data_IF_750973553694
#
_entry.id   IF_750973553694
#
_cell.length_a   1.000
_cell.length_b   1.000
_cell.length_c   1.000
_cell.angle_alpha   90.00
_cell.angle_beta   90.00
_cell.angle_gamma   90.00
#
_symmetry.space_group_name_H-M   'P 1'
#
loop_
_entity.id
_entity.type
_entity.pdbx_description
1 polymer ?
#
# COMPACT_ATOMS: atom_id res chain seq x y z
N UNK A 1 29.02 24.95 23.09
CA UNK A 1 27.84 24.88 22.04
C UNK A 1 27.37 24.03 21.00
N UNK A 2 28.60 22.87 20.65
CA UNK A 2 28.50 21.69 20.01
C UNK A 2 28.24 20.46 20.36
N UNK A 3 28.32 20.54 21.34
CA UNK A 3 27.43 19.13 22.08
C UNK A 3 25.93 19.37 22.20
N UNK A 4 25.51 20.04 22.17
CA UNK A 4 23.87 20.24 22.35
C UNK A 4 23.77 19.78 20.76
N UNK A 5 24.11 20.13 20.13
CA UNK A 5 23.28 19.22 18.30
C UNK A 5 23.44 17.90 17.96
N UNK A 6 24.82 17.36 18.32
CA UNK A 6 24.84 16.27 18.83
C UNK A 6 23.65 15.38 19.93
N UNK A 7 23.99 15.77 20.81
CA UNK A 7 22.71 15.38 21.96
C UNK A 7 21.06 15.34 21.46
N UNK A 8 21.17 16.02 20.89
CA UNK A 8 19.94 16.60 19.94
C UNK A 8 19.70 15.50 18.91
N UNK A 9 20.63 15.09 18.10
CA UNK A 9 20.26 14.73 16.75
C UNK A 9 20.16 12.89 17.12
N UNK A 10 20.94 12.73 18.23
CA UNK A 10 21.62 11.23 18.94
C UNK A 10 19.98 10.58 20.09
N UNK A 11 19.20 12.19 20.61
CA UNK A 11 17.80 11.88 21.21
C UNK A 11 16.64 11.62 20.02
N UNK A 12 16.52 12.42 18.57
CA UNK A 12 15.88 12.36 17.75
C UNK A 12 16.27 10.46 17.06
N UNK A 13 16.80 9.98 17.40
CA UNK A 13 17.48 8.71 16.61
C UNK A 13 16.86 7.28 17.16
N UNK A 14 16.98 7.90 18.65
CA UNK A 14 16.23 6.76 19.16
C UNK A 14 14.73 6.48 19.22
N UNK A 15 14.03 5.20 18.86
CA UNK A 15 12.34 5.10 18.65
C UNK A 15 12.17 5.05 20.45
N UNK A 16 11.21 5.60 20.82
CA UNK A 16 10.82 5.80 21.95
C UNK A 16 10.62 4.50 22.84
N UNK A 17 11.46 3.57 23.64
CA UNK A 17 11.23 2.58 24.45
C UNK A 17 10.61 2.23 24.95
N UNK A 18 9.72 3.61 25.88
CA UNK A 18 8.74 3.69 26.64
C UNK A 18 6.99 3.99 25.24
N UNK A 19 7.13 3.34 24.15
CA UNK A 19 5.78 3.39 23.43
C UNK A 19 4.86 2.87 23.95
N UNK A 20 4.10 3.41 24.70
CA UNK A 20 2.19 2.87 25.54
C UNK A 20 1.30 2.19 24.09
N UNK A 21 1.57 2.19 22.93
CA UNK A 21 1.33 1.34 22.10
C UNK A 21 1.62 -0.38 21.49
N UNK A 22 2.56 -0.39 22.12
CA UNK A 22 3.30 -1.49 21.68
C UNK A 22 2.96 -2.49 23.15
N UNK A 23 2.57 -1.78 24.53
CA UNK A 23 1.60 -2.79 25.20
C UNK A 23 0.68 -3.62 24.64
N UNK A 24 -0.52 -2.62 24.10
CA UNK A 24 -1.82 -3.19 23.81
C UNK A 24 -1.13 -4.00 22.16
N UNK A 25 -0.25 -3.87 21.64
CA UNK A 25 -0.64 -4.36 20.47
C UNK A 25 -0.19 -5.73 20.97
N UNK A 26 0.98 -5.77 21.38
CA UNK A 26 0.96 -7.25 22.00
C UNK A 26 0.11 -7.82 23.13
N UNK A 27 -1.00 -7.28 23.59
CA UNK A 27 -1.77 -8.11 24.61
C UNK A 27 -2.69 -8.11 22.97
N UNK A 28 -3.14 -7.30 21.84
CA UNK A 28 -4.09 -7.76 20.95
C UNK A 28 -3.21 -9.18 19.84
N UNK A 29 -2.21 -9.07 19.99
CA UNK A 29 -1.78 -10.08 19.26
C UNK A 29 -1.48 -11.83 19.89
N UNK A 30 -1.87 -11.68 21.39
CA UNK A 30 -1.73 -12.65 22.40
C UNK A 30 -2.87 -13.37 22.11
N UNK A 31 -4.20 -12.49 21.81
CA UNK A 31 -5.38 -13.02 21.97
C UNK A 31 -5.81 -14.15 20.61
N UNK A 32 -7.06 -14.60 20.99
CA UNK A 32 -7.29 -16.37 19.82
C UNK A 32 -7.22 -15.96 18.97
N UNK A 33 -7.59 -14.48 18.45
CA UNK A 33 -8.13 -14.01 16.92
C UNK A 33 -6.86 -13.07 16.49
N UNK A 34 -5.73 -13.16 17.09
CA UNK A 34 -4.48 -12.43 16.72
C UNK A 34 -5.06 -10.74 16.65
N UNK A 35 -4.24 -9.70 15.84
CA UNK A 35 -4.89 -8.51 15.47
C UNK A 35 -5.68 -8.55 13.94
N UNK A 36 -6.96 -8.00 14.60
CA UNK A 36 -7.84 -8.30 13.40
C UNK A 36 -8.20 -7.13 12.68
N UNK A 37 -9.28 -7.22 11.40
CA UNK A 37 -9.12 -5.84 10.74
C UNK A 37 -10.17 -4.90 11.45
N UNK A 38 -10.73 -5.01 12.39
CA UNK A 38 -11.16 -3.97 13.38
C UNK A 38 -10.17 -3.08 14.42
N UNK A 39 -9.03 -4.47 14.89
CA UNK A 39 -8.53 -3.66 15.63
C UNK A 39 -7.33 -2.67 15.16
N UNK A 40 -6.75 -2.95 13.66
CA UNK A 40 -6.08 -2.20 12.94
C UNK A 40 -6.65 -1.08 12.73
N UNK A 41 -8.56 -0.81 11.98
CA UNK A 41 -9.22 0.14 12.02
C UNK A 41 -9.09 1.45 13.07
N UNK A 42 -9.22 0.44 14.20
CA UNK A 42 -9.24 1.90 15.62
C UNK A 42 -7.73 2.54 16.12
N UNK A 43 -6.29 1.22 15.70
CA UNK A 43 -5.59 1.84 15.81
C UNK A 43 -4.98 2.51 14.94
N UNK A 44 -5.49 2.83 13.49
CA UNK A 44 -5.35 3.53 12.56
C UNK A 44 -6.03 4.98 13.19
N UNK A 45 -7.73 5.03 13.33
CA UNK A 45 -8.27 6.70 13.91
C UNK A 45 -7.68 6.57 14.55
N UNK A 46 -7.11 6.23 16.22
CA UNK A 46 -6.25 6.47 17.31
C UNK A 46 -4.95 7.03 16.95
N UNK A 47 -4.17 6.55 15.84
CA UNK A 47 -2.78 7.31 15.96
C UNK A 47 -3.24 8.67 15.01
N UNK A 48 -4.48 8.59 14.23
CA UNK A 48 -4.80 9.79 13.26
C UNK A 48 -4.73 11.06 14.24
N UNK A 49 -6.05 10.91 15.36
CA UNK A 49 -6.47 11.63 16.16
C UNK A 49 -5.13 12.14 16.51
N UNK A 50 -4.39 11.59 17.29
CA UNK A 50 -3.45 11.58 18.14
C UNK A 50 -2.73 13.07 17.79
N UNK A 51 -1.89 12.33 16.55
CA UNK A 51 -1.32 13.46 15.94
C UNK A 51 -2.20 14.55 14.91
N UNK A 52 -3.37 14.57 14.95
CA UNK A 52 -3.79 15.79 14.98
C UNK A 52 -4.16 16.89 16.03
N UNK A 53 -4.31 15.98 17.20
CA UNK A 53 -3.79 16.92 18.21
C UNK A 53 -2.57 17.52 18.98
N UNK A 54 -1.29 16.91 17.91
CA UNK A 54 -0.14 17.49 18.55
C UNK A 54 -0.28 19.05 17.97
N UNK A 55 0.30 19.63 18.98
CA UNK A 55 0.49 21.56 19.19
C UNK A 55 1.72 21.75 18.95
N UNK A 56 2.98 20.75 18.49
CA UNK A 56 4.08 21.27 17.77
C UNK A 56 4.32 20.58 16.76
N UNK A 57 6.00 20.74 16.76
CA UNK A 57 6.48 19.87 15.34
C UNK A 57 7.26 18.83 16.02
N UNK A 58 7.63 18.74 16.96
CA UNK A 58 8.53 17.52 17.90
C UNK A 58 7.57 16.64 18.65
N UNK A 59 6.30 17.70 19.35
CA UNK A 59 5.29 16.07 19.40
C UNK A 59 4.67 15.74 18.59
N UNK A 60 4.86 16.16 17.22
CA UNK A 60 4.61 15.29 15.70
C UNK A 60 5.27 14.16 15.41
N UNK A 61 6.57 14.57 15.13
CA UNK A 61 8.03 13.75 15.52
C UNK A 61 7.58 12.30 16.48
N UNK A 62 7.51 12.39 17.52
CA UNK A 62 7.73 11.55 18.46
C UNK A 62 6.39 11.40 18.27
N UNK A 63 4.88 11.56 17.94
CA UNK A 63 3.73 10.44 17.87
C UNK A 63 3.77 9.54 16.65
N UNK A 64 4.62 10.12 14.98
CA UNK A 64 4.97 9.35 14.32
C UNK A 64 5.90 8.51 14.84
N UNK A 65 7.30 8.53 15.38
CA UNK A 65 8.08 7.27 15.67
C UNK A 65 7.56 6.58 16.66
N UNK A 66 6.49 7.06 17.47
CA UNK A 66 5.89 6.09 18.21
C UNK A 66 4.52 5.25 17.28
N UNK A 67 3.98 5.46 17.04
CA UNK A 67 3.39 5.07 15.98
C UNK A 67 4.07 3.88 15.02
N UNK A 68 5.36 4.13 14.01
CA UNK A 68 6.10 3.25 14.15
C UNK A 68 6.88 2.28 14.56
N UNK A 69 7.30 2.59 15.57
CA UNK A 69 7.46 1.34 16.81
C UNK A 69 6.21 0.45 16.91
N UNK A 70 5.00 0.97 17.13
CA UNK A 70 3.89 0.24 17.79
C UNK A 70 3.99 -0.70 16.11
N UNK A 71 3.49 -0.02 15.09
CA UNK A 71 3.43 -0.65 13.48
C UNK A 71 4.38 -1.43 13.27
N UNK A 72 5.66 -1.45 13.82
CA UNK A 72 6.37 -2.64 13.24
C UNK A 72 6.78 -4.14 14.50
N UNK A 73 5.95 -3.78 15.38
CA UNK A 73 5.23 -5.08 16.39
C UNK A 73 4.35 -6.13 15.96
N UNK A 74 3.63 -5.01 15.11
CA UNK A 74 2.49 -6.34 14.05
C UNK A 74 3.10 -7.34 12.93
N UNK A 75 2.97 -8.22 13.40
CA UNK A 75 3.35 -8.96 12.25
C UNK A 75 2.42 -8.89 10.97
N UNK A 76 2.93 -9.32 10.02
CA UNK A 76 2.12 -9.22 8.88
C UNK A 76 1.57 -11.43 9.00
N UNK A 77 0.71 -11.55 9.06
CA UNK A 77 0.05 -12.81 9.11
C UNK A 77 -0.98 -13.26 8.61
N UNK A 78 -2.18 -12.17 7.49
CA UNK A 78 -2.92 -12.22 7.34
C UNK A 78 -2.97 -12.02 5.60
N UNK A 79 -4.00 -13.01 4.64
CA UNK A 79 -4.05 -12.57 3.69
C UNK A 79 -5.32 -12.16 2.66
N UNK A 80 -5.80 -11.87 3.95
CA UNK A 80 -7.47 -10.79 4.30
C UNK A 80 -7.53 -9.38 3.15
N UNK A 81 -7.41 -9.23 2.03
CA UNK A 81 -7.47 -8.04 1.41
C UNK A 81 -8.12 -6.94 2.18
N UNK A 82 -9.05 -6.93 2.84
CA UNK A 82 -9.94 -6.09 4.17
C UNK A 82 -8.60 -5.68 5.16
N UNK A 83 -8.07 -6.22 5.70
CA UNK A 83 -7.02 -6.41 6.70
C UNK A 83 -5.75 -6.19 6.38
N UNK A 84 -5.30 -6.03 4.95
CA UNK A 84 -4.12 -5.47 4.41
C UNK A 84 -4.37 -4.40 3.89
N UNK A 85 -5.40 -4.33 3.43
CA UNK A 85 -6.03 -2.70 3.20
C UNK A 85 -6.05 -1.54 4.78
N UNK A 86 -6.35 -1.75 5.68
CA UNK A 86 -6.18 -1.10 6.79
C UNK A 86 -4.61 -0.91 7.34
N UNK A 87 -4.17 -1.83 7.22
CA UNK A 87 -2.65 -1.85 7.30
C UNK A 87 -1.85 -1.02 6.65
N UNK A 88 -1.83 -1.53 5.35
CA UNK A 88 -1.22 -0.32 4.17
C UNK A 88 -2.19 0.97 4.40
N UNK A 89 -3.21 1.17 4.85
CA UNK A 89 -3.23 2.77 4.68
C UNK A 89 -2.62 3.27 6.10
N UNK A 90 -2.28 2.43 7.39
CA UNK A 90 -1.60 2.98 8.12
C UNK A 90 -0.40 3.13 8.21
N UNK A 91 0.20 2.65 7.35
CA UNK A 91 1.88 2.46 6.77
C UNK A 91 1.80 3.39 5.97
N UNK A 92 1.21 3.57 4.98
CA UNK A 92 1.08 5.11 3.99
C UNK A 92 1.13 6.15 4.89
N UNK A 93 -0.03 6.39 5.09
CA UNK A 93 -0.04 7.27 6.23
C UNK A 93 0.79 8.12 7.22
N UNK A 94 1.05 7.10 8.00
CA UNK A 94 2.66 7.07 9.21
C UNK A 94 4.08 7.69 8.41
N UNK A 95 4.30 6.64 6.65
CA UNK A 95 5.52 6.84 6.34
C UNK A 95 5.24 8.21 5.61
N UNK A 96 4.18 8.90 4.81
CA UNK A 96 3.49 10.05 4.15
C UNK A 96 4.19 11.66 5.40
N UNK A 97 3.83 11.13 6.35
CA UNK A 97 3.66 12.11 7.10
C UNK A 97 5.23 12.49 7.77
N UNK A 98 6.00 11.27 7.81
CA UNK A 98 7.19 11.39 8.72
C UNK A 98 8.05 11.91 7.43
N UNK A 99 7.84 11.64 6.46
CA UNK A 99 9.11 11.99 5.47
C UNK A 99 8.90 13.12 5.20
N UNK A 100 8.47 14.33 5.55
CA UNK A 100 8.17 15.69 5.36
C UNK A 100 8.87 16.37 6.85
N UNK A 101 8.75 15.47 7.64
CA UNK A 101 10.01 16.38 9.29
C UNK A 101 10.83 15.56 9.59
N UNK A 102 11.42 14.72 8.86
CA UNK A 102 12.43 14.03 8.81
C UNK A 102 13.88 14.63 7.85
N UNK A 103 15.14 14.05 8.36
CA UNK A 103 16.11 14.47 7.51
C UNK A 103 16.35 13.27 6.49
N UNK A 104 17.35 13.92 5.62
CA UNK A 104 17.19 12.88 4.52
C UNK A 104 18.21 11.54 4.68
N UNK A 105 18.76 11.23 5.92
CA UNK A 105 19.52 9.87 6.26
C UNK A 105 18.00 9.28 7.20
N UNK A 106 17.65 9.93 7.75
CA UNK A 106 16.17 8.99 8.66
C UNK A 106 15.43 8.92 7.37
N UNK A 107 15.40 9.56 6.22
CA UNK A 107 14.38 9.03 4.93
C UNK A 107 14.51 7.64 4.40
N UNK A 108 15.88 7.58 4.40
CA UNK A 108 16.37 6.55 3.70
C UNK A 108 15.95 5.11 4.43
N UNK A 109 16.35 5.74 5.56
CA UNK A 109 16.30 4.37 6.79
C UNK A 109 14.75 3.73 6.75
N UNK A 110 13.91 4.89 7.16
CA UNK A 110 12.14 5.04 6.81
C UNK A 110 11.63 3.79 5.90
N UNK A 111 12.66 4.21 4.38
CA UNK A 111 12.02 4.00 3.18
C UNK A 111 12.63 2.14 3.05
N UNK A 112 13.38 2.12 3.48
CA UNK A 112 14.09 0.49 3.68
C UNK A 112 13.40 -0.32 4.83
N UNK A 113 12.88 0.36 5.82
CA UNK A 113 12.07 0.13 6.92
C UNK A 113 10.64 -0.72 6.12
N UNK A 114 9.58 0.16 5.44
CA UNK A 114 8.30 0.10 4.72
C UNK A 114 8.45 -0.65 3.13
N UNK A 115 9.81 -0.91 2.97
CA UNK A 115 10.39 -1.54 1.95
C UNK A 115 10.00 -3.04 2.34
N UNK A 116 10.74 -3.41 3.56
CA UNK A 116 10.71 -4.45 3.92
C UNK A 116 9.33 -5.07 4.64
N UNK A 117 8.66 -4.11 4.81
CA UNK A 117 7.20 -4.72 4.92
C UNK A 117 6.16 -5.13 3.72
N UNK A 118 6.44 -4.13 2.53
CA UNK A 118 6.25 -4.14 1.55
C UNK A 118 6.49 -5.68 1.17
N UNK A 119 7.73 -6.04 1.17
CA UNK A 119 8.06 -7.19 0.58
C UNK A 119 7.23 -8.51 1.03
N UNK A 120 7.18 -8.40 2.65
CA UNK A 120 6.95 -9.45 3.31
C UNK A 120 5.59 -9.60 2.87
N UNK A 121 4.64 -8.49 2.86
CA UNK A 121 2.83 -8.40 2.03
C UNK A 121 2.92 -9.07 0.54
N UNK A 122 4.10 -8.94 -0.15
CA UNK A 122 3.73 -9.41 -1.79
C UNK A 122 4.70 -10.84 -1.26
N UNK A 123 5.51 -11.51 -0.43
CA UNK A 123 5.19 -12.69 -0.43
C UNK A 123 3.81 -13.38 0.06
N UNK A 124 3.70 -12.73 1.01
CA UNK A 124 2.30 -13.65 1.27
C UNK A 124 0.76 -13.26 0.14
N UNK A 125 1.27 -12.65 -0.60
CA UNK A 125 0.40 -12.75 -2.06
C UNK A 125 1.33 -13.17 -2.97
N UNK A 126 1.95 -14.00 -2.77
CA UNK A 126 2.36 -14.69 -4.15
C UNK A 126 1.43 -15.51 -5.05
N UNK A 127 0.59 -15.80 -3.93
CA UNK A 127 -0.30 -17.31 -4.78
C UNK A 127 -1.42 -16.63 -5.00
N UNK A 128 -1.81 -15.06 -4.58
CA UNK A 128 -2.83 -14.34 -5.20
C UNK A 128 -2.74 -14.07 -6.48
N UNK A 129 -4.07 -14.01 -7.37
CA UNK A 129 -3.82 -13.71 -8.83
C UNK A 129 -3.42 -11.91 -8.82
N UNK A 130 -3.00 -12.14 -9.99
CA UNK A 130 -2.24 -10.15 -10.49
C UNK A 130 -3.02 -9.54 -9.57
N UNK A 131 -4.63 -9.56 -10.64
CA UNK A 131 -5.84 -8.44 -10.27
C UNK A 131 -6.05 -8.34 -8.98
N UNK A 132 -6.24 -9.31 -8.43
CA UNK A 132 -6.22 -9.25 -7.17
C UNK A 132 -5.75 -8.38 -5.99
N UNK A 133 -4.04 -9.07 -6.22
CA UNK A 133 -3.18 -7.76 -5.27
C UNK A 133 -2.98 -6.84 -6.04
N UNK A 134 -3.68 -6.26 -6.96
CA UNK A 134 -3.22 -4.70 -7.48
C UNK A 134 -3.38 -3.28 -6.48
N UNK A 135 -4.10 -3.92 -5.57
CA UNK A 135 -4.62 -2.78 -4.30
C UNK A 135 -3.12 -2.35 -3.74
N UNK A 136 -2.59 -3.88 -3.34
CA UNK A 136 -1.09 -3.65 -2.63
C UNK A 136 0.00 -2.71 -3.34
N UNK A 137 -0.46 -3.19 -4.44
CA UNK A 137 0.97 -2.73 -5.17
C UNK A 137 1.02 -1.29 -5.79
N UNK A 138 -0.80 -0.84 -6.07
CA UNK A 138 -0.68 0.89 -5.73
C UNK A 138 -0.39 1.25 -4.24
N UNK A 139 -0.79 0.91 -3.63
CA UNK A 139 -0.28 1.61 -1.89
C UNK A 139 1.16 1.85 -2.15
N UNK A 140 2.00 0.92 -2.66
CA UNK A 140 3.68 0.84 -2.91
C UNK A 140 3.94 1.71 -3.98
N UNK A 141 3.33 1.30 -4.88
CA UNK A 141 3.64 2.39 -6.03
C UNK A 141 3.78 3.99 -5.33
N UNK A 142 2.33 4.39 -4.55
CA UNK A 142 1.96 5.70 -3.60
C UNK A 142 3.84 5.91 -2.90
N UNK A 143 3.57 5.23 -2.14
CA UNK A 143 5.38 5.13 -1.34
C UNK A 143 6.62 5.73 -1.95
N UNK A 144 6.64 4.80 -3.36
CA UNK A 144 7.71 5.03 -4.24
C UNK A 144 7.82 6.32 -5.01
N UNK A 145 6.80 7.04 -4.77
CA UNK A 145 6.52 8.37 -5.60
C UNK A 145 6.61 9.25 -4.74
N UNK A 146 6.43 8.94 -3.72
CA UNK A 146 7.13 9.68 -2.52
C UNK A 146 7.96 10.25 -2.15
N UNK A 147 8.58 9.04 -2.09
CA UNK A 147 10.15 8.93 -1.78
C UNK A 147 11.22 8.32 -3.49
N UNK A 148 10.90 9.01 -4.13
CA UNK A 148 10.88 9.05 -5.69
C UNK A 148 13.10 8.96 -5.84
N UNK A 149 13.26 9.98 -4.77
CA UNK A 149 14.81 9.93 -4.56
C UNK A 149 15.57 9.36 -3.57
N UNK A 150 14.86 7.84 -2.99
CA UNK A 150 15.20 6.98 -2.66
C UNK A 150 14.93 5.31 -3.11
N UNK A 151 14.10 5.69 -4.46
CA UNK A 151 13.72 4.41 -5.03
C UNK A 151 14.57 3.88 -5.73
N UNK A 152 14.83 2.02 -5.62
CA UNK A 152 15.53 1.76 -6.19
C UNK A 152 14.96 0.64 -7.38
N UNK A 153 15.46 -0.09 -8.20
CA UNK A 153 14.91 -0.80 -9.39
C UNK A 153 14.42 -2.02 -8.68
N UNK A 154 14.30 -2.50 -7.66
CA UNK A 154 13.97 -3.82 -7.28
C UNK A 154 12.49 -3.39 -6.94
N UNK A 155 12.34 -2.42 -6.36
CA UNK A 155 10.81 -1.38 -5.55
C UNK A 155 10.35 -0.98 -6.87
N UNK A 156 10.49 -0.45 -7.81
CA UNK A 156 10.07 -0.15 -9.65
C UNK A 156 9.47 -1.86 -9.96
N UNK A 157 10.66 -2.73 -9.75
CA UNK A 157 9.93 -3.89 -10.85
C UNK A 157 8.80 -4.72 -10.43
N UNK A 158 8.77 -4.76 -9.28
CA UNK A 158 7.66 -4.90 -8.10
C UNK A 158 6.29 -4.42 -9.06
N UNK A 159 6.19 -3.19 -8.89
CA UNK A 159 4.97 -2.59 -9.52
C UNK A 159 4.57 -2.78 -11.12
N UNK A 160 6.18 -2.71 -12.17
CA UNK A 160 5.86 -3.20 -13.44
C UNK A 160 5.42 -4.64 -13.49
N UNK A 161 6.26 -5.75 -12.90
CA UNK A 161 5.76 -6.70 -13.44
C UNK A 161 4.26 -7.45 -13.16
N UNK A 162 3.51 -6.85 -12.04
CA UNK A 162 2.57 -6.71 -11.39
C UNK A 162 1.51 -6.60 -12.56
N UNK A 163 1.85 -4.60 -13.15
CA UNK A 163 0.80 -4.42 -14.44
C UNK A 163 1.16 -5.35 -15.42
N UNK A 164 2.56 -5.94 -15.52
CA UNK A 164 1.82 -6.50 -16.96
C UNK A 164 1.35 -7.70 -17.03
N UNK A 165 1.53 -8.36 -15.91
CA UNK A 165 0.65 -9.41 -15.82
C UNK A 165 -0.93 -9.53 -15.70
N UNK A 166 -0.70 -8.56 -14.53
CA UNK A 166 -2.97 -8.04 -14.73
C UNK A 166 -3.36 -7.58 -16.11
N UNK A 167 -2.61 -6.91 -16.52
CA UNK A 167 -3.00 -6.61 -18.09
C UNK A 167 -3.32 -7.83 -18.79
N UNK A 168 -2.02 -8.56 -18.91
CA UNK A 168 -2.25 -9.89 -19.64
C UNK A 168 -3.59 -10.32 -18.80
N UNK A 169 -4.18 -10.94 -17.64
CA UNK A 169 -5.35 -11.12 -17.05
C UNK A 169 -6.33 -10.64 -17.78
N UNK A 170 -6.50 -9.38 -17.86
CA UNK A 170 -7.54 -8.54 -18.19
C UNK A 170 -7.71 -8.16 -19.45
N UNK A 171 -6.84 -8.23 -20.49
CA UNK A 171 -7.10 -7.89 -21.41
C UNK A 171 -6.69 -9.04 -22.94
N UNK A 172 -6.54 -10.33 -22.30
CA UNK A 172 -6.60 -11.05 -23.07
C UNK A 172 -7.95 -11.85 -23.36
N UNK A 173 -8.44 -11.50 -24.63
CA UNK A 173 -9.73 -12.11 -24.80
C UNK A 173 -9.90 -13.50 -24.15
N UNK A 174 -10.77 -13.87 -23.72
CA UNK A 174 -11.25 -15.31 -23.72
C UNK A 174 -11.82 -15.78 -25.11
N UNK A 175 -10.68 -16.72 -25.56
CA UNK A 175 -10.83 -17.49 -26.29
C UNK A 175 -11.41 -18.94 -25.95
N UNK A 176 -12.88 -18.91 -25.41
CA UNK A 176 -13.97 -19.39 -25.38
C UNK A 176 -14.95 -19.58 -26.18
N UNK A 177 -14.70 -19.95 -27.64
CA UNK A 177 -15.69 -21.03 -28.04
C UNK A 177 -17.23 -20.64 -27.98
N UNK A 178 -17.87 -19.84 -29.36
CA UNK A 178 -18.99 -19.72 -29.35
C UNK A 178 -19.21 -20.45 -30.70
N UNK A 179 -19.23 -21.84 -29.95
CA UNK A 179 -20.25 -23.01 -31.46
C UNK A 179 -21.46 -23.12 -30.28
N UNK A 180 -22.40 -21.89 -30.83
CA UNK A 180 -23.17 -22.31 -31.14
C UNK A 180 -24.21 -22.62 -32.40
N UNK A 181 -24.23 -23.84 -33.05
CA UNK A 181 -24.90 -24.60 -33.94
C UNK A 181 -26.10 -23.75 -33.91
N UNK A 182 -26.62 -23.32 -35.60
CA UNK A 182 -27.63 -23.17 -36.32
C UNK A 182 -28.13 -24.62 -36.41
N UNK A 183 -29.49 -24.65 -35.59
CA UNK A 183 -30.71 -25.19 -36.37
C UNK A 183 -32.06 -25.57 -35.57
N UNK A 184 -32.84 -24.65 -35.68
CA UNK A 184 -34.73 -24.80 -35.56
C UNK A 184 -35.27 -24.43 -34.94
N UNK A 185 -36.14 -23.50 -34.79
CA UNK A 185 -37.92 -23.70 -34.40
C UNK A 185 -38.42 -24.63 -33.32
N UNK A 186 -38.95 -24.58 -32.44
CA UNK A 186 -40.22 -24.98 -32.28
C UNK A 186 -40.86 -23.75 -30.84
N UNK A 187 -41.76 -23.58 -30.73
CA UNK A 187 -42.88 -22.90 -29.70
C UNK A 187 -43.01 -23.23 -27.93
N UNK A 188 -42.71 -22.11 -27.61
CA UNK A 188 -43.09 -22.42 -26.16
C UNK A 188 -42.88 -21.00 -25.23
N UNK A 189 -44.18 -20.66 -24.84
CA UNK A 189 -44.46 -19.50 -23.84
C UNK A 189 -44.13 -19.92 -22.48
N UNK A 190 -42.67 -19.82 -22.13
CA UNK A 190 -42.30 -19.42 -20.63
C UNK A 190 -41.74 -18.36 -20.47
N UNK A 191 -42.35 -17.39 -19.78
CA UNK A 191 -42.30 -16.32 -19.28
C UNK A 191 -41.58 -16.21 -18.01
N UNK A 192 -39.56 -16.81 -18.17
CA UNK A 192 -39.18 -17.00 -16.52
C UNK A 192 -38.56 -15.04 -16.41
N UNK A 193 -39.01 -14.84 -15.53
CA UNK A 193 -38.78 -13.29 -14.79
C UNK A 193 -37.17 -13.64 -13.76
N UNK A 194 -36.27 -14.20 -14.22
CA UNK A 194 -35.01 -13.81 -13.96
C UNK A 194 -33.63 -13.18 -14.55
N UNK A 195 -34.28 -11.87 -15.66
CA UNK A 195 -33.84 -10.89 -15.86
C UNK A 195 -33.07 -9.91 -15.00
N UNK A 196 -33.30 -9.80 -14.10
CA UNK A 196 -32.88 -8.52 -13.06
C UNK A 196 -31.30 -8.75 -12.43
N UNK A 197 -31.02 -9.88 -11.34
CA UNK A 197 -30.30 -10.23 -11.29
C UNK A 197 -28.87 -10.89 -12.14
N UNK A 198 -29.06 -11.06 -12.89
CA UNK A 198 -27.87 -11.30 -14.33
C UNK A 198 -27.56 -10.39 -14.46
N UNK A 199 -28.05 -9.02 -14.66
CA UNK A 199 -28.28 -7.94 -15.61
C UNK A 199 -27.19 -7.26 -14.55
N UNK A 200 -27.77 -7.22 -13.11
CA UNK A 200 -26.95 -6.59 -11.80
C UNK A 200 -25.69 -7.32 -11.44
N UNK A 201 -25.39 -8.72 -12.03
CA UNK A 201 -24.26 -9.31 -11.57
C UNK A 201 -23.29 -8.55 -12.87
N UNK A 202 -24.01 -8.46 -13.50
CA UNK A 202 -22.86 -8.34 -15.15
C UNK A 202 -22.72 -6.66 -15.15
N UNK A 203 -23.29 -6.31 -14.10
CA UNK A 203 -22.78 -4.46 -14.11
C UNK A 203 -21.79 -4.34 -13.34
N UNK A 204 -22.11 -5.70 -12.31
CA UNK A 204 -21.30 -5.27 -10.55
C UNK A 204 -19.72 -5.97 -11.07
N UNK A 205 -19.42 -7.53 -12.07
CA UNK A 205 -18.36 -7.39 -12.47
C UNK A 205 -17.88 -6.76 -13.88
N UNK A 206 -18.56 -6.08 -14.67
CA UNK A 206 -17.44 -5.06 -15.16
C UNK A 206 -17.41 -3.82 -14.94
N UNK A 207 -18.05 -3.12 -13.77
CA UNK A 207 -17.88 -2.11 -12.96
C UNK A 207 -16.20 -2.36 -12.24
N UNK A 208 -15.99 -3.40 -11.37
CA UNK A 208 -15.08 -4.20 -10.96
C UNK A 208 -13.93 -4.04 -11.49
N UNK A 209 -14.20 -4.73 -13.40
CA UNK A 209 -12.75 -4.65 -14.13
C UNK A 209 -12.50 -3.35 -14.78
N UNK A 210 -13.55 -2.31 -14.45
CA UNK A 210 -12.99 -0.81 -14.76
C UNK A 210 -12.28 -0.46 -13.59
N UNK A 211 -12.43 -0.55 -12.49
CA UNK A 211 -11.81 -0.75 -11.55
C UNK A 211 -10.31 -0.51 -11.29
N UNK A 212 -10.18 -1.93 -11.50
CA UNK A 212 -8.72 -2.57 -11.60
C UNK A 212 -8.21 -2.35 -13.08
N UNK A 213 -8.67 -1.86 -14.38
CA UNK A 213 -7.94 -1.25 -15.01
C UNK A 213 -7.77 0.30 -14.66
N UNK A 214 -8.30 1.09 -14.15
CA UNK A 214 -7.85 2.02 -13.48
C UNK A 214 -6.94 1.84 -12.34
N UNK A 215 -6.77 1.28 -11.93
CA UNK A 215 -5.62 1.11 -10.41
C UNK A 215 -4.55 0.55 -11.29
N UNK A 216 -4.28 -0.29 -12.31
CA UNK A 216 -3.17 -0.34 -13.30
C UNK A 216 -2.74 0.74 -14.04
N UNK A 217 -3.79 2.14 -14.54
CA UNK A 217 -3.41 3.51 -15.19
C UNK A 217 -2.78 4.23 -13.59
N UNK A 218 -3.22 4.00 -12.66
CA UNK A 218 -2.63 4.41 -11.54
C UNK A 218 -1.08 4.44 -10.90
N UNK A 219 -1.30 3.13 -11.04
CA UNK A 219 0.24 2.42 -10.66
C UNK A 219 1.27 2.83 -11.51
N UNK A 220 1.01 2.63 -13.26
CA UNK A 220 1.35 3.16 -14.15
C UNK A 220 2.17 4.73 -14.07
N UNK A 221 1.56 5.10 -13.53
CA UNK A 221 1.71 6.80 -13.51
C UNK A 221 2.36 7.18 -12.79
N UNK A 222 2.44 6.36 -11.20
CA UNK A 222 3.43 6.65 -10.29
C UNK A 222 4.67 6.13 -10.47
N UNK A 223 5.05 5.01 -10.94
CA UNK A 223 6.03 4.44 -11.61
C UNK A 223 6.97 5.78 -12.45
N UNK A 224 6.22 6.12 -13.40
CA UNK A 224 6.51 7.02 -14.83
C UNK A 224 7.15 8.44 -13.60
N UNK A 225 6.06 9.14 -12.76
CA UNK A 225 6.86 10.30 -12.02
C UNK A 225 7.68 9.84 -10.90
N UNK A 226 7.83 8.83 -10.28
CA UNK A 226 9.21 8.03 -9.75
C UNK A 226 10.16 8.16 -10.52
N UNK A 227 10.17 7.77 -12.07
CA UNK A 227 11.54 7.54 -12.23
C UNK A 227 11.60 9.26 -12.77
N UNK A 228 11.10 10.23 -13.43
CA UNK A 228 11.43 11.30 -13.90
C UNK A 228 11.29 11.91 -12.40
N UNK A 229 11.38 11.65 -11.11
CA UNK A 229 11.60 12.38 -10.13
C UNK A 229 13.18 11.98 -9.81
N UNK A 230 13.53 11.02 -10.25
CA UNK A 230 14.61 10.16 -9.96
C UNK A 230 16.11 11.11 -11.37
N UNK A 231 15.45 11.14 -12.28
CA UNK A 231 17.00 11.64 -13.49
C UNK A 231 16.50 13.00 -13.57
N UNK A 232 16.06 14.11 -12.88
CA UNK A 232 15.54 15.13 -12.25
C UNK A 232 17.02 15.51 -10.97
N UNK A 233 16.56 14.47 -10.37
CA UNK A 233 17.73 14.38 -8.75
C UNK A 233 18.71 13.91 -9.36
N UNK A 234 19.58 13.03 -10.31
CA UNK A 234 20.37 13.32 -11.17
C UNK A 234 20.94 14.41 -11.76
N UNK A 235 20.38 14.90 -12.83
CA UNK A 235 20.90 15.96 -13.68
C UNK A 235 20.83 17.13 -13.04
N UNK A 236 20.62 17.37 -11.54
CA UNK A 236 20.95 18.60 -10.39
C UNK A 236 22.18 18.23 -9.86
N UNK A 237 22.20 16.68 -9.12
CA UNK A 237 23.93 16.60 -8.84
C UNK A 237 24.86 16.23 -9.74
N UNK A 238 24.63 16.30 -11.02
CA UNK A 238 25.72 16.31 -11.41
C UNK A 238 26.15 17.41 -12.68
N UNK A 239 24.91 18.48 -12.51
CA UNK A 239 25.71 20.02 -12.99
C UNK A 239 26.11 20.93 -12.01
N UNK A 240 25.78 20.26 -10.39
CA UNK A 240 26.78 21.09 -9.04
C UNK A 240 28.71 20.63 -9.27
N UNK A 241 28.62 19.60 -10.24
CA UNK A 241 29.33 18.67 -10.30
C UNK A 241 30.50 18.96 -11.31
N UNK A 242 29.67 20.07 -12.89
CA UNK A 242 31.00 20.65 -13.15
C UNK A 242 30.67 22.30 -12.92
#
# INVERSE_FOLDING_TARGET
>A
MLQSLEQKNINERRLPENCRDRYVIRRLAKSSDGITTADLELLRKTFMERYANCKDHSEKIYELKCTICAINEIKICSRDPQWLTQYQYLLNWCYCQIRFISNPAERFQLFLEVKEKYRKMFELLRDVDDVDKLSSYLHWSQLCYQYAELVDRESLSWCIDVVINAKNALFVPSSRSSTLSSKTDSSGSYQSSSSSNEQMESIGLENQRRIKIATIGLIQSNVLKTENAYVCSLKRRLKVTL
#
